data_IF_220294283619
#
_entry.id   IF_220294283619
#
_cell.length_a   1.000
_cell.length_b   1.000
_cell.length_c   1.000
_cell.angle_alpha   90.00
_cell.angle_beta   90.00
_cell.angle_gamma   90.00
#
_symmetry.space_group_name_H-M   'P 1'
#
loop_
_entity.id
_entity.type
_entity.pdbx_description
1 polymer ?
#
# COMPACT_ATOMS: atom_id res chain seq x y z
N UNK A 1 14.38 4.95 -3.11
CA UNK A 1 14.14 5.89 -1.87
C UNK A 1 15.26 5.07 -0.76
N UNK A 2 16.72 5.63 -1.17
CA UNK A 2 17.52 4.61 0.04
C UNK A 2 17.77 4.74 1.33
N UNK A 3 16.76 5.81 1.99
CA UNK A 3 16.48 6.02 2.73
C UNK A 3 15.27 5.17 3.97
N UNK A 4 14.45 4.89 2.99
CA UNK A 4 13.46 3.97 3.22
C UNK A 4 13.91 2.12 3.36
N UNK A 5 14.83 1.97 2.06
CA UNK A 5 15.70 0.83 2.26
C UNK A 5 16.59 0.32 3.58
N UNK A 6 17.14 1.67 3.94
CA UNK A 6 18.26 1.58 5.27
C UNK A 6 17.58 1.42 6.31
N UNK A 7 16.20 1.97 6.38
CA UNK A 7 15.32 2.02 7.67
C UNK A 7 14.46 0.13 7.66
N UNK A 8 14.82 -0.33 6.13
CA UNK A 8 14.15 -2.27 6.17
C UNK A 8 15.27 -2.58 6.80
N UNK A 9 15.89 -2.24 6.29
CA UNK A 9 17.41 -3.15 6.08
C UNK A 9 17.68 -3.16 8.09
N UNK A 10 17.85 -1.87 8.27
CA UNK A 10 18.07 -1.76 9.87
C UNK A 10 16.97 -2.48 11.19
N UNK A 11 15.89 -2.33 10.35
CA UNK A 11 14.92 -3.20 11.05
C UNK A 11 14.96 -4.66 11.46
N UNK A 12 15.53 -5.21 9.70
CA UNK A 12 15.95 -6.89 9.86
C UNK A 12 17.05 -7.25 10.48
N UNK A 13 17.67 -6.00 10.60
CA UNK A 13 18.77 -6.12 12.12
C UNK A 13 18.27 -6.88 13.32
N UNK A 14 16.92 -6.22 13.86
CA UNK A 14 16.18 -7.06 15.05
C UNK A 14 15.99 -8.18 15.26
N UNK A 15 16.02 -8.85 16.10
CA UNK A 15 16.03 -10.31 16.61
C UNK A 15 14.43 -10.62 16.47
N UNK A 16 13.57 -9.88 17.19
CA UNK A 16 12.24 -9.42 16.96
C UNK A 16 11.50 -10.06 15.33
N UNK A 17 12.83 -9.13 14.55
CA UNK A 17 11.84 -9.10 12.84
C UNK A 17 12.48 -10.27 12.28
N UNK A 18 14.03 -10.17 12.53
CA UNK A 18 14.75 -11.37 11.70
C UNK A 18 14.70 -10.75 10.32
N UNK A 19 15.92 -11.45 9.60
CA UNK A 19 16.43 -11.02 8.62
C UNK A 19 15.15 -11.46 7.28
N UNK A 20 14.43 -12.56 7.42
CA UNK A 20 13.35 -13.06 6.24
C UNK A 20 12.02 -12.86 7.10
N UNK A 21 11.62 -11.74 8.27
CA UNK A 21 10.35 -11.52 8.16
C UNK A 21 9.89 -10.98 7.08
N UNK A 22 8.41 -11.18 6.88
CA UNK A 22 7.62 -10.35 5.54
C UNK A 22 7.13 -9.54 5.96
N UNK A 23 7.65 -8.66 5.09
CA UNK A 23 7.18 -7.20 5.05
C UNK A 23 5.92 -6.57 4.34
N UNK A 24 5.07 -5.61 4.57
CA UNK A 24 3.95 -5.33 4.24
C UNK A 24 4.34 -3.60 4.15
N UNK A 25 3.36 -2.93 3.07
CA UNK A 25 3.51 -1.13 3.43
C UNK A 25 1.83 -0.93 3.38
N UNK A 26 2.00 0.23 4.85
CA UNK A 26 1.05 0.99 5.07
C UNK A 26 0.82 2.59 4.59
N UNK A 27 0.31 3.06 3.61
CA UNK A 27 0.60 4.90 3.39
C UNK A 27 -0.70 5.45 2.87
N UNK A 28 -1.41 6.36 3.22
CA UNK A 28 -2.70 7.03 2.91
C UNK A 28 -2.34 8.76 2.28
N UNK A 29 -2.60 8.94 1.81
CA UNK A 29 -2.11 10.53 1.09
C UNK A 29 -0.56 10.64 0.86
N UNK A 30 0.32 11.56 1.15
CA UNK A 30 1.49 11.44 1.72
C UNK A 30 2.23 10.41 1.47
N UNK A 31 1.58 9.37 2.56
CA UNK A 31 2.08 8.02 2.70
C UNK A 31 2.03 7.54 1.31
N UNK A 32 1.20 7.65 -0.03
CA UNK A 32 1.12 6.81 -1.18
C UNK A 32 2.18 7.74 -1.85
N UNK A 33 1.88 8.45 -2.00
CA UNK A 33 3.69 9.83 -2.55
C UNK A 33 4.96 9.30 -2.30
N UNK A 34 4.76 8.47 -1.24
CA UNK A 34 6.53 8.03 -0.49
C UNK A 34 6.39 6.43 -0.77
N UNK A 35 5.18 5.81 -0.80
CA UNK A 35 4.97 4.46 -0.32
C UNK A 35 4.97 3.88 -2.46
N UNK A 36 4.29 4.55 -3.04
CA UNK A 36 4.52 3.54 -4.68
C UNK A 36 5.71 3.88 -5.26
N UNK A 37 6.66 4.77 -4.84
CA UNK A 37 7.98 4.30 -5.69
C UNK A 37 8.82 3.59 -4.77
N UNK A 38 8.32 3.54 -3.01
CA UNK A 38 9.32 2.49 -2.56
C UNK A 38 9.10 1.24 -2.75
N UNK A 39 7.65 0.89 -2.93
CA UNK A 39 6.80 -0.72 -2.90
C UNK A 39 7.50 -0.77 -4.54
N UNK A 40 7.20 -0.26 -5.30
CA UNK A 40 7.99 -0.17 -6.70
C UNK A 40 9.57 -0.59 -6.52
N UNK A 41 10.29 -0.73 -5.95
CA UNK A 41 11.70 -0.40 -6.06
C UNK A 41 12.22 -1.43 -4.69
N UNK A 42 11.08 -1.60 -3.96
CA UNK A 42 11.81 -2.60 -2.32
C UNK A 42 11.37 -4.00 -3.11
N UNK A 43 11.88 -5.20 -3.24
CA UNK A 43 11.36 -6.58 -3.35
C UNK A 43 10.63 -7.17 -2.34
N UNK A 44 11.50 -6.78 -0.84
CA UNK A 44 10.78 -7.39 0.45
C UNK A 44 9.54 -6.87 0.64
N UNK A 45 8.77 -5.59 0.18
CA UNK A 45 7.50 -5.25 0.17
C UNK A 45 6.32 -6.71 -0.54
N UNK A 46 5.45 -7.35 0.19
CA UNK A 46 4.53 -8.11 -0.42
C UNK A 46 2.98 -7.84 -0.40
N UNK A 47 3.08 -7.06 0.63
CA UNK A 47 1.89 -6.52 -0.04
C UNK A 47 1.48 -4.82 0.90
N UNK A 48 0.72 -4.29 0.02
CA UNK A 48 0.35 -2.56 0.22
C UNK A 48 -0.88 -2.34 0.46
N UNK A 49 -0.94 -1.06 1.06
CA UNK A 49 -2.39 -0.20 1.26
C UNK A 49 -2.13 1.04 1.01
N UNK A 50 -2.83 1.31 0.05
CA UNK A 50 -2.70 3.06 -0.72
C UNK A 50 -3.97 3.78 -0.49
N UNK A 51 -3.47 5.03 -1.05
CA UNK A 51 -5.08 5.67 -1.05
C UNK A 51 -4.60 7.00 -0.85
N UNK A 52 -6.00 7.96 -1.16
CA UNK A 52 -5.68 9.42 -0.88
C UNK A 52 -5.14 10.31 -1.68
N UNK A 53 -4.91 9.83 -3.25
CA UNK A 53 -3.81 10.35 -4.11
C UNK A 53 -4.31 10.75 -4.92
N UNK A 54 -3.83 11.39 -5.93
CA UNK A 54 -3.72 11.95 -7.34
C UNK A 54 -2.72 11.14 -8.20
N UNK A 55 -2.75 10.73 -9.20
CA UNK A 55 -1.91 9.81 -9.88
C UNK A 55 -1.03 10.54 -10.98
N UNK A 56 -0.98 11.69 -11.07
CA UNK A 56 0.01 12.09 -11.60
C UNK A 56 1.43 12.25 -11.55
N UNK A 57 1.89 12.55 -10.59
CA UNK A 57 3.11 11.71 -10.33
C UNK A 57 3.39 9.95 -9.96
N UNK A 58 2.43 9.51 -9.93
CA UNK A 58 3.08 8.20 -9.41
C UNK A 58 2.34 7.68 -10.36
N UNK A 59 1.56 7.01 -11.33
CA UNK A 59 0.82 6.40 -12.48
C UNK A 59 1.85 5.76 -12.92
N UNK A 60 2.58 6.13 -13.68
CA UNK A 60 3.65 5.06 -14.21
C UNK A 60 4.21 4.33 -13.12
N UNK A 61 4.62 4.78 -12.42
CA UNK A 61 5.38 4.07 -11.52
C UNK A 61 4.70 2.79 -10.49
N UNK A 62 3.42 2.95 -10.43
CA UNK A 62 2.26 2.23 -9.98
C UNK A 62 2.09 0.79 -10.92
N UNK A 63 2.29 1.20 -12.48
CA UNK A 63 2.15 -0.10 -13.62
C UNK A 63 3.20 -0.92 -12.96
N UNK A 64 4.34 -0.64 -12.13
CA UNK A 64 5.21 -1.58 -11.96
C UNK A 64 5.03 -2.33 -10.61
N UNK A 65 4.02 -1.77 -9.59
CA UNK A 65 3.35 -2.56 -8.46
C UNK A 65 2.26 -3.67 -8.37
N UNK A 66 3.26 -5.23 -8.68
CA UNK A 66 2.49 -6.11 -8.95
C UNK A 66 1.63 -7.06 -7.72
N UNK A 67 2.37 -6.81 -6.16
CA UNK A 67 1.66 -7.39 -5.30
C UNK A 67 0.08 -7.08 -4.52
N UNK A 68 -0.11 -8.06 -4.12
CA UNK A 68 -1.30 -7.11 -3.84
C UNK A 68 -2.07 -5.94 -3.12
N UNK A 69 -2.95 -5.01 -3.32
CA UNK A 69 -2.86 -4.02 -3.10
C UNK A 69 -4.49 -3.90 -2.19
N UNK A 70 -4.78 -2.96 -0.91
CA UNK A 70 -5.88 -2.24 -0.53
C UNK A 70 -5.88 -0.49 -1.14
N UNK A 71 -6.34 -0.41 -1.36
CA UNK A 71 -6.55 0.69 -1.73
C UNK A 71 -7.90 1.72 -1.22
N UNK A 72 -7.66 2.68 -0.49
CA UNK A 72 -8.90 4.04 0.29
C UNK A 72 -9.03 4.87 -0.45
N UNK A 73 -10.60 5.26 -0.37
CA UNK A 73 -10.85 6.27 -1.31
C UNK A 73 -12.06 6.82 -0.54
N UNK A 74 -11.92 8.46 -0.44
CA UNK A 74 -13.20 9.05 0.05
C UNK A 74 -14.09 9.34 -1.29
N UNK A 75 -15.30 9.32 -1.08
CA UNK A 75 -16.28 9.30 -1.83
C UNK A 75 -16.76 10.69 -2.14
N UNK A 76 -16.74 11.75 -1.16
CA UNK A 76 -16.83 13.32 -1.46
C UNK A 76 -15.58 14.02 -1.00
N UNK A 77 -14.59 13.70 -1.34
CA UNK A 77 -13.26 13.97 -1.25
C UNK A 77 -13.22 15.21 -2.16
N UNK A 78 -13.17 16.47 -1.30
CA UNK A 78 -13.24 17.88 -1.96
C UNK A 78 -11.93 18.33 -2.44
N UNK A 79 -10.62 17.68 -2.02
CA UNK A 79 -9.50 17.81 -2.69
C UNK A 79 -9.03 16.79 -4.02
N UNK A 80 -9.21 15.74 -3.75
CA UNK A 80 -9.03 14.35 -5.03
C UNK A 80 -10.34 14.30 -5.71
N UNK A 81 -10.16 14.37 -6.48
CA UNK A 81 -11.64 13.91 -7.60
C UNK A 81 -12.23 12.78 -7.51
N UNK A 82 -12.92 11.86 -7.66
CA UNK A 82 -13.31 10.73 -7.91
C UNK A 82 -12.70 9.98 -8.85
N UNK A 83 -12.28 10.70 -9.72
CA UNK A 83 -11.71 10.11 -10.91
C UNK A 83 -10.34 9.91 -11.00
N UNK A 84 -9.82 10.46 -10.48
CA UNK A 84 -8.04 10.70 -10.08
C UNK A 84 -7.87 9.76 -9.09
N UNK A 85 -8.83 9.52 -7.99
CA UNK A 85 -8.49 8.17 -6.68
C UNK A 85 -8.66 6.85 -7.75
N UNK A 86 -9.37 6.65 -8.55
CA UNK A 86 -9.89 5.81 -9.41
C UNK A 86 -8.73 5.27 -10.56
N UNK A 87 -8.14 6.69 -11.33
CA UNK A 87 -7.07 6.47 -12.28
C UNK A 87 -6.07 6.21 -11.79
N UNK A 88 -5.29 6.37 -10.25
CA UNK A 88 -4.16 5.73 -9.19
C UNK A 88 -4.49 4.41 -9.46
N UNK A 89 -5.83 3.86 -8.97
CA UNK A 89 -5.96 2.69 -8.60
C UNK A 89 -5.77 1.68 -9.85
N UNK A 90 -6.58 2.03 -10.65
CA UNK A 90 -6.79 1.77 -12.07
C UNK A 90 -4.88 1.65 -12.72
N UNK A 91 -4.08 2.40 -12.53
CA UNK A 91 -2.83 2.37 -12.88
C UNK A 91 -2.00 1.50 -11.98
N UNK A 92 -1.81 0.51 -11.01
CA UNK A 92 -1.66 -0.74 -10.70
C UNK A 92 -1.42 -1.98 -11.16
N UNK A 93 -0.43 -2.81 -11.64
CA UNK A 93 -0.67 -3.58 -12.30
C UNK A 93 -0.76 -4.95 -11.51
N UNK A 94 -0.90 -4.85 -10.51
CA UNK A 94 -1.54 -5.72 -9.30
C UNK A 94 -3.10 -6.84 -9.54
N UNK A 95 -2.78 -8.03 -9.49
CA UNK A 95 -4.38 -8.54 -10.01
C UNK A 95 -5.00 -9.02 -8.95
N UNK A 96 -4.36 -8.48 -7.56
CA UNK A 96 -5.68 -8.62 -6.22
C UNK A 96 -5.40 -7.80 -5.76
N UNK A 97 -6.06 -6.93 -6.45
CA UNK A 97 -6.72 -5.31 -5.78
C UNK A 97 -7.71 -5.16 -5.78
N UNK A 98 -8.16 -4.73 -4.24
CA UNK A 98 -9.77 -4.04 -3.61
C UNK A 98 -9.30 -2.36 -3.68
N UNK A 99 -10.66 -2.01 -3.84
CA UNK A 99 -10.90 -0.53 -3.79
C UNK A 99 -12.01 -0.63 -2.55
N UNK A 100 -11.50 0.30 -1.37
CA UNK A 100 -12.74 0.33 -0.87
C UNK A 100 -13.20 2.56 -0.26
N UNK A 101 -14.51 2.21 -0.75
CA UNK A 101 -15.26 3.80 -1.24
C UNK A 101 -15.77 4.19 0.68
N UNK A 102 -15.64 5.00 0.86
CA UNK A 102 -16.10 5.70 2.09
C UNK A 102 -17.20 7.17 1.34
N UNK A 103 -17.89 7.10 2.07
CA UNK A 103 -18.42 8.29 2.15
C UNK A 103 -18.08 9.41 3.04
N UNK A 104 -18.02 10.75 2.67
CA UNK A 104 -17.32 11.59 3.05
C UNK A 104 -16.27 12.44 2.61
N UNK A 105 -15.85 13.27 3.44
CA UNK A 105 -14.76 14.92 3.03
C UNK A 105 -13.55 13.61 2.97
N UNK A 106 -12.36 14.33 2.80
CA UNK A 106 -10.68 13.99 2.62
C UNK A 106 -10.19 13.52 4.23
N UNK A 107 -10.64 14.09 4.90
CA UNK A 107 -10.55 14.06 6.69
C UNK A 107 -11.88 13.32 7.47
N UNK A 108 -12.81 12.43 6.51
CA UNK A 108 -13.83 12.20 7.11
C UNK A 108 -13.26 11.06 7.15
N UNK A 109 -12.35 10.30 7.04
CA UNK A 109 -11.61 8.89 7.01
C UNK A 109 -11.84 8.23 8.23
N UNK A 110 -11.90 6.63 8.63
CA UNK A 110 -12.90 6.24 9.22
C UNK A 110 -11.69 4.98 9.96
N UNK A 111 -11.82 4.76 11.42
CA UNK A 111 -10.99 4.28 11.75
C UNK A 111 -10.52 2.84 11.58
N UNK A 112 -11.99 2.18 11.28
CA UNK A 112 -12.34 0.98 10.90
C UNK A 112 -11.25 0.38 9.80
N UNK A 113 -11.14 1.35 8.90
CA UNK A 113 -10.12 1.29 7.88
C UNK A 113 -8.78 0.81 8.38
N UNK A 114 -8.11 1.21 9.35
CA UNK A 114 -6.80 0.63 9.37
C UNK A 114 -7.21 -0.48 10.31
N UNK A 115 -7.97 -1.09 10.97
CA UNK A 115 -8.93 -2.53 11.12
C UNK A 115 -8.54 -3.45 9.94
N UNK A 116 -9.27 -2.71 8.50
CA UNK A 116 -9.19 -3.26 7.47
C UNK A 116 -7.66 -4.01 6.99
N UNK A 117 -6.70 -2.75 6.95
CA UNK A 117 -5.50 -2.70 6.90
C UNK A 117 -5.21 -3.82 7.45
N UNK A 118 -5.27 -3.68 8.39
CA UNK A 118 -4.30 -4.48 9.43
C UNK A 118 -4.78 -6.11 8.94
N UNK A 119 -5.76 -6.47 9.06
CA UNK A 119 -6.75 -7.78 8.80
C UNK A 119 -5.76 -8.08 7.39
N UNK A 120 -5.91 -6.87 6.36
CA UNK A 120 -5.39 -7.29 4.97
C UNK A 120 -3.84 -7.61 5.30
N UNK A 121 -2.91 -6.89 5.62
CA UNK A 121 -1.47 -7.32 5.75
C UNK A 121 -1.75 -8.65 6.96
N UNK A 122 -2.49 -9.01 7.61
CA UNK A 122 -2.43 -9.83 8.62
C UNK A 122 -2.28 -11.67 7.57
N UNK A 123 -3.62 -11.12 6.40
CA UNK A 123 -3.97 -12.07 5.55
C UNK A 123 -2.72 -12.76 4.52
N UNK A 124 -1.64 -11.70 4.30
CA UNK A 124 -0.52 -11.44 3.23
C UNK A 124 0.54 -11.90 3.52
N UNK A 125 0.74 -11.34 4.52
CA UNK A 125 1.65 -11.36 5.80
C UNK A 125 2.08 -12.97 6.44
N UNK A 126 0.92 -13.79 7.08
CA UNK A 126 0.96 -14.05 7.49
C UNK A 126 0.68 -15.94 6.87
N UNK A 127 1.97 -16.24 6.77
CA UNK A 127 2.30 -17.89 6.15
C UNK A 127 2.52 -17.92 4.75
N UNK A 128 3.62 -17.38 4.53
CA UNK A 128 4.67 -18.21 3.46
C UNK A 128 4.98 -19.18 3.97
N UNK A 129 3.94 -20.47 4.23
CA UNK A 129 3.75 -21.72 4.69
C UNK A 129 2.93 -22.49 3.43
N UNK A 130 3.62 -22.56 2.03
CA UNK A 130 3.48 -23.82 1.56
C UNK A 130 4.23 -23.74 0.38
N UNK A 131 5.80 -24.40 0.78
CA UNK A 131 6.56 -24.98 -0.15
C UNK A 131 5.53 -25.61 -1.61
N UNK A 132 5.64 -25.14 -2.87
CA UNK A 132 5.31 -25.58 -3.82
C UNK A 132 5.93 -27.06 -3.57
N UNK A 133 5.01 -28.30 -3.54
CA UNK A 133 5.64 -28.98 -3.75
C UNK A 133 5.16 -30.05 -4.73
#
# INVERSE_FOLDING_TARGET
MPEWQAVLDALQQLPEIGADGPVGYTGLGLGTAIGVPLVAAEPRITAAVFGMHWPDALAETAKRITVPIEFDMQWDNERIPREAGLALFDAFASKEKTLHANAGRHFDWTGFEADSAVRFLARHLGRADTSAA
#
